data_IF_214546048995
#
_entry.id   IF_214546048995
#
_cell.length_a   1.000
_cell.length_b   1.000
_cell.length_c   1.000
_cell.angle_alpha   90.00
_cell.angle_beta   90.00
_cell.angle_gamma   90.00
#
_symmetry.space_group_name_H-M   'P 1'
#
loop_
_entity.id
_entity.type
_entity.pdbx_description
1 polymer ?
#
# COMPACT_ATOMS: atom_id res chain seq x y z
N UNK A 1 29.31 -26.46 56.62
CA UNK A 1 28.28 -26.01 54.74
C UNK A 1 29.04 -26.88 54.43
N UNK A 2 28.44 -28.15 53.87
CA UNK A 2 26.87 -27.88 52.87
C UNK A 2 26.53 -29.39 53.06
N UNK A 3 24.79 -29.60 53.16
CA UNK A 3 23.89 -30.50 53.13
C UNK A 3 23.76 -30.24 51.37
N UNK A 4 24.15 -31.28 50.73
CA UNK A 4 24.00 -31.64 49.11
C UNK A 4 22.39 -32.98 49.20
N UNK A 5 21.27 -31.87 49.68
CA UNK A 5 19.96 -32.76 49.32
C UNK A 5 19.82 -33.22 47.65
N UNK A 6 20.00 -34.44 47.38
CA UNK A 6 19.65 -34.63 46.13
C UNK A 6 18.49 -34.79 45.32
N UNK A 7 18.35 -33.32 44.72
CA UNK A 7 17.21 -33.47 43.72
C UNK A 7 16.21 -34.14 43.50
N UNK A 8 15.70 -34.95 43.54
CA UNK A 8 15.16 -36.50 42.70
C UNK A 8 14.40 -36.10 41.13
N UNK A 9 14.76 -36.96 40.66
CA UNK A 9 13.63 -36.87 39.33
C UNK A 9 12.83 -36.36 39.26
N UNK A 10 11.72 -36.78 40.29
CA UNK A 10 10.33 -36.12 40.54
C UNK A 10 10.33 -34.93 40.92
N UNK A 11 11.16 -34.44 41.85
CA UNK A 11 11.31 -33.13 42.22
C UNK A 11 11.29 -32.02 41.24
N UNK A 12 12.59 -32.78 40.22
CA UNK A 12 12.74 -31.55 39.41
C UNK A 12 11.56 -31.60 38.36
N UNK A 13 11.01 -32.67 38.25
CA UNK A 13 9.54 -32.51 37.61
C UNK A 13 8.60 -32.10 38.15
N UNK A 14 8.14 -31.74 39.71
CA UNK A 14 7.70 -30.78 40.32
C UNK A 14 7.88 -29.33 39.97
N UNK A 15 9.21 -28.86 40.29
CA UNK A 15 9.53 -27.98 40.02
C UNK A 15 9.63 -26.64 38.35
N UNK A 16 10.05 -27.90 37.29
CA UNK A 16 9.88 -27.58 36.02
C UNK A 16 8.52 -27.32 35.62
N UNK A 17 7.17 -27.88 36.33
CA UNK A 17 5.97 -28.41 36.01
C UNK A 17 5.24 -26.28 36.35
N UNK A 18 5.67 -26.06 37.33
CA UNK A 18 5.40 -24.69 37.85
C UNK A 18 6.05 -23.97 36.90
N UNK A 19 7.27 -23.67 36.31
CA UNK A 19 7.21 -22.15 35.35
C UNK A 19 7.05 -22.60 34.28
N UNK A 20 6.41 -23.88 33.26
CA UNK A 20 6.25 -23.71 32.45
C UNK A 20 4.63 -23.54 32.23
N UNK A 21 4.48 -23.29 33.36
CA UNK A 21 2.94 -22.59 32.82
C UNK A 21 2.64 -21.00 32.85
N UNK A 22 3.88 -20.37 33.53
CA UNK A 22 3.80 -18.96 33.45
C UNK A 22 4.18 -18.26 32.34
N UNK A 23 5.23 -18.86 31.45
CA UNK A 23 5.75 -18.72 30.55
C UNK A 23 4.47 -19.25 28.62
N UNK A 24 3.88 -19.85 29.24
CA UNK A 24 3.02 -20.28 28.13
C UNK A 24 1.42 -19.53 28.09
N UNK A 25 1.54 -18.36 29.13
CA UNK A 25 0.47 -17.13 28.95
C UNK A 25 0.95 -16.36 28.48
N UNK A 26 2.33 -16.21 28.01
CA UNK A 26 3.18 -14.84 26.78
C UNK A 26 3.27 -14.54 25.71
N UNK A 27 3.34 -16.19 25.77
CA UNK A 27 3.63 -16.70 23.67
C UNK A 27 1.79 -16.64 23.13
N UNK A 28 0.72 -16.79 23.65
CA UNK A 28 -0.50 -16.38 22.93
C UNK A 28 -0.95 -15.09 22.62
N UNK A 29 0.02 -13.96 23.14
CA UNK A 29 -0.30 -13.00 23.29
C UNK A 29 0.05 -12.01 21.62
N UNK A 30 0.89 -13.10 20.67
CA UNK A 30 1.21 -12.55 19.19
C UNK A 30 0.35 -12.63 17.83
N UNK A 31 -0.72 -13.30 18.17
CA UNK A 31 -1.62 -13.76 16.81
C UNK A 31 -2.50 -12.72 16.63
N UNK A 32 -2.85 -11.38 16.99
CA UNK A 32 -2.94 -10.56 16.51
C UNK A 32 -2.43 -9.57 15.10
N UNK A 33 -1.61 -10.07 14.61
CA UNK A 33 -0.71 -9.47 13.27
C UNK A 33 -1.20 -10.67 11.88
N UNK A 34 -2.44 -10.52 11.73
CA UNK A 34 -2.39 -10.93 10.70
C UNK A 34 -3.89 -10.66 10.37
N UNK A 35 -4.47 -9.32 9.93
CA UNK A 35 -6.08 -8.36 9.72
C UNK A 35 -5.69 -8.47 8.30
N UNK A 36 -5.75 -9.73 7.71
CA UNK A 36 -5.75 -9.86 6.09
C UNK A 36 -7.47 -9.35 5.77
N UNK A 37 -7.51 -8.20 5.43
CA UNK A 37 -8.41 -8.02 4.84
C UNK A 37 -9.06 -8.56 3.95
N UNK A 38 -10.48 -8.38 3.30
CA UNK A 38 -11.28 -8.88 2.20
C UNK A 38 -11.88 -10.49 2.20
N UNK A 39 -13.57 -10.07 1.77
CA UNK A 39 -14.20 -9.23 1.52
C UNK A 39 -15.08 -8.81 3.00
N UNK A 40 -15.81 -7.33 2.54
CA UNK A 40 -16.64 -6.98 3.52
C UNK A 40 -15.93 -5.91 4.54
N UNK A 41 -14.85 -5.63 4.07
CA UNK A 41 -14.38 -4.08 5.25
C UNK A 41 -15.28 -3.33 4.94
N UNK A 42 -15.94 -3.19 6.31
CA UNK A 42 -17.33 -1.52 6.47
C UNK A 42 -16.49 -0.93 5.71
N UNK A 43 -16.73 -0.22 4.25
CA UNK A 43 -16.72 0.90 4.14
C UNK A 43 -17.28 1.83 5.03
N UNK A 44 -17.00 3.16 5.36
CA UNK A 44 -17.35 4.04 6.32
C UNK A 44 -19.11 4.17 5.90
N UNK A 45 -19.95 3.51 6.29
CA UNK A 45 -21.23 3.29 6.19
C UNK A 45 -22.26 2.33 4.62
N UNK A 46 -23.53 3.31 4.44
CA UNK A 46 -24.06 2.63 3.35
C UNK A 46 -24.15 3.91 2.26
N UNK A 47 -22.58 4.59 2.18
CA UNK A 47 -21.84 5.70 1.49
C UNK A 47 -21.16 4.74 0.31
N UNK A 48 -21.89 5.66 -0.79
CA UNK A 48 -21.16 5.12 -1.77
C UNK A 48 -20.08 6.42 -2.78
N UNK A 49 -18.78 6.20 -2.86
CA UNK A 49 -17.76 7.37 -2.77
C UNK A 49 -17.35 7.38 -4.46
N UNK A 50 -17.93 8.87 -4.84
CA UNK A 50 -17.72 8.79 -6.25
C UNK A 50 -16.51 10.50 -6.44
N UNK A 51 -15.94 10.33 -7.51
CA UNK A 51 -15.06 11.55 -7.77
C UNK A 51 -15.49 12.03 -9.10
N UNK A 52 -15.69 13.25 -9.11
CA UNK A 52 -16.08 14.11 -10.33
C UNK A 52 -14.86 15.13 -10.20
N UNK A 53 -14.48 15.13 -11.55
CA UNK A 53 -13.47 16.37 -11.84
C UNK A 53 -14.14 17.04 -13.11
N UNK A 54 -14.10 18.31 -12.95
CA UNK A 54 -14.66 19.19 -13.70
C UNK A 54 -13.26 19.85 -14.86
N UNK A 55 -13.42 18.77 -16.00
CA UNK A 55 -12.77 19.41 -17.05
C UNK A 55 -12.26 20.81 -17.79
N UNK A 56 -13.64 21.51 -17.74
CA UNK A 56 -13.62 23.09 -18.29
C UNK A 56 -12.50 23.96 -17.85
N UNK A 57 -12.39 23.81 -15.95
CA UNK A 57 -11.93 23.98 -14.88
C UNK A 57 -10.28 23.66 -14.74
N UNK A 58 -10.31 22.64 -15.54
CA UNK A 58 -8.46 22.10 -15.23
C UNK A 58 -7.79 22.77 -16.58
N UNK A 59 -7.10 23.66 -15.61
CA UNK A 59 -5.65 24.42 -16.08
C UNK A 59 -4.47 23.95 -16.45
N UNK A 60 -4.24 22.70 -15.65
CA UNK A 60 -3.19 21.78 -16.09
C UNK A 60 -1.92 21.89 -14.99
N UNK A 61 -2.22 22.90 -13.85
CA UNK A 61 -1.51 23.29 -12.78
C UNK A 61 -0.37 21.92 -12.34
N UNK A 62 -0.93 20.75 -12.33
CA UNK A 62 0.02 19.51 -11.63
C UNK A 62 -0.59 19.37 -10.11
N UNK A 63 -1.14 20.25 -9.33
CA UNK A 63 -1.13 20.39 -8.52
C UNK A 63 -1.95 19.21 -7.39
N UNK A 64 -2.43 18.36 -8.16
CA UNK A 64 -3.61 17.07 -7.98
C UNK A 64 -2.20 16.11 -8.19
N UNK A 65 -1.41 15.99 -9.06
CA UNK A 65 -0.55 14.92 -8.82
C UNK A 65 0.50 15.36 -7.76
N UNK A 66 0.90 16.10 -7.43
CA UNK A 66 1.78 16.62 -6.20
C UNK A 66 1.19 16.14 -5.04
N UNK A 67 0.16 16.67 -4.65
CA UNK A 67 -1.10 16.34 -3.59
C UNK A 67 -0.71 14.83 -3.59
N UNK A 68 -0.98 14.28 -4.24
CA UNK A 68 -1.27 12.89 -4.52
C UNK A 68 -0.10 11.94 -3.95
N UNK A 69 1.33 12.67 -4.75
CA UNK A 69 2.52 12.34 -4.76
C UNK A 69 2.92 12.18 -2.91
N UNK A 70 2.48 13.72 -2.47
CA UNK A 70 3.21 13.74 -1.00
C UNK A 70 1.77 13.02 -0.21
N UNK A 71 0.66 12.78 -0.73
CA UNK A 71 -0.06 12.58 0.19
C UNK A 71 -0.02 10.69 1.01
N UNK A 72 0.61 9.96 -0.56
CA UNK A 72 1.05 8.80 -0.70
C UNK A 72 2.39 8.07 -0.82
N UNK A 73 3.46 9.06 -0.49
CA UNK A 73 4.65 8.93 -0.49
C UNK A 73 5.00 8.00 -1.44
N UNK A 74 4.52 8.48 -2.53
CA UNK A 74 4.90 7.56 -4.05
C UNK A 74 6.39 8.03 -4.85
N UNK A 75 6.82 7.18 -5.18
CA UNK A 75 8.39 6.79 -5.52
C UNK A 75 8.54 7.46 -6.94
N UNK A 76 9.61 8.38 -7.09
CA UNK A 76 10.08 9.14 -8.42
C UNK A 76 9.26 8.04 -9.16
N UNK A 77 9.52 9.20 -10.41
CA UNK A 77 8.09 8.23 -11.95
C UNK A 77 7.15 7.69 -11.99
N UNK A 78 6.55 7.65 -10.95
CA UNK A 78 5.22 6.88 -10.50
C UNK A 78 4.63 8.61 -10.41
N UNK A 79 3.39 8.83 -10.92
CA UNK A 79 2.16 9.53 -11.06
C UNK A 79 0.63 8.65 -10.61
N UNK A 80 0.41 8.48 -9.98
CA UNK A 80 -1.34 7.71 -9.65
C UNK A 80 -2.19 8.47 -10.18
N UNK A 81 -2.16 10.34 -10.06
CA UNK A 81 -2.80 10.54 -10.99
C UNK A 81 -2.12 11.69 -12.24
N UNK A 82 -2.07 11.33 -13.27
CA UNK A 82 -1.11 12.06 -14.42
C UNK A 82 -2.11 13.14 -15.25
N UNK A 83 -1.40 14.35 -15.37
CA UNK A 83 -2.78 14.97 -16.46
C UNK A 83 -1.62 15.29 -17.49
N UNK A 84 -2.92 14.81 -18.50
CA UNK A 84 -2.62 14.98 -20.33
C UNK A 84 -3.35 16.02 -20.56
N UNK A 85 -2.27 16.58 -21.70
CA UNK A 85 -2.91 17.62 -22.49
C UNK A 85 -3.57 16.79 -23.69
N UNK A 86 -4.61 16.84 -23.78
CA UNK A 86 -5.66 16.29 -25.15
C UNK A 86 -5.37 17.54 -26.16
N UNK A 87 -5.16 16.90 -26.89
CA UNK A 87 -5.41 17.93 -28.30
C UNK A 87 -7.04 17.37 -29.30
N UNK A 88 -7.57 18.94 -30.13
CA UNK A 88 -8.41 18.03 -31.06
C UNK A 88 -8.32 17.95 -31.89
N UNK A 89 -8.38 16.61 -32.77
CA UNK A 89 -7.76 16.33 -33.92
C UNK A 89 -8.87 17.05 -35.18
N UNK A 90 -9.91 18.07 -34.67
CA UNK A 90 -10.78 18.97 -35.66
C UNK A 90 -10.25 20.09 -35.64
N UNK A 91 -9.09 20.66 -35.13
CA UNK A 91 -9.05 22.06 -34.80
C UNK A 91 -9.70 22.78 -33.55
N UNK A 92 -9.60 22.64 -32.50
CA UNK A 92 -10.06 23.65 -31.37
C UNK A 92 -9.11 23.20 -30.19
N UNK A 93 -9.44 24.45 -28.81
CA UNK A 93 -8.63 24.00 -28.08
C UNK A 93 -8.47 23.03 -27.56
N UNK A 94 -7.04 22.44 -27.02
CA UNK A 94 -6.55 21.06 -26.67
C UNK A 94 -7.33 21.52 -24.78
N UNK A 95 -7.62 20.97 -24.02
CA UNK A 95 -8.00 20.69 -22.85
C UNK A 95 -7.32 19.39 -21.82
N UNK A 96 -7.15 19.88 -20.78
CA UNK A 96 -6.34 19.21 -19.92
C UNK A 96 -7.32 17.78 -19.29
N UNK A 97 -6.76 16.88 -19.08
CA UNK A 97 -7.09 15.04 -18.71
C UNK A 97 -6.68 14.61 -17.52
N UNK A 98 -6.77 15.14 -15.97
CA UNK A 98 -6.25 14.50 -14.82
C UNK A 98 -6.64 12.89 -15.16
N UNK A 99 -5.99 12.02 -14.97
CA UNK A 99 -6.41 10.31 -15.20
C UNK A 99 -5.91 9.95 -13.74
N UNK A 100 -6.60 9.68 -12.98
CA UNK A 100 -6.67 8.98 -11.54
C UNK A 100 -7.24 7.55 -11.80
N UNK A 101 -6.88 6.60 -10.68
CA UNK A 101 -7.65 5.42 -11.53
C UNK A 101 -9.07 5.87 -11.07
N UNK A 102 -10.08 5.25 -11.71
CA UNK A 102 -11.74 5.25 -11.94
C UNK A 102 -12.37 4.67 -10.95
N UNK A 103 -12.16 3.71 -10.49
CA UNK A 103 -12.50 3.20 -9.12
C UNK A 103 -14.01 2.11 -9.65
N UNK A 104 -13.72 1.31 -11.08
CA UNK A 104 -14.86 1.16 -11.82
C UNK A 104 -15.64 0.06 -11.28
N UNK A 105 -17.08 0.52 -11.25
CA UNK A 105 -17.89 -0.85 -11.17
C UNK A 105 -17.81 -1.73 -11.31
N UNK A 106 -17.33 -2.54 -12.26
CA UNK A 106 -16.85 -3.73 -12.69
C UNK A 106 -15.34 -3.73 -12.45
N UNK A 107 -14.36 -3.91 -11.98
CA UNK A 107 -13.02 -3.46 -12.00
C UNK A 107 -12.11 -5.00 -13.21
N UNK A 108 -11.97 -4.78 -14.25
CA UNK A 108 -11.22 -5.61 -14.80
C UNK A 108 -9.78 -6.40 -14.25
N UNK A 109 -8.98 -5.13 -12.94
CA UNK A 109 -8.15 -5.39 -12.38
C UNK A 109 -8.28 -6.01 -11.12
N UNK A 110 -9.44 -6.54 -10.34
CA UNK A 110 -9.94 -6.87 -9.65
C UNK A 110 -10.22 -8.97 -10.30
N UNK A 111 -11.21 -8.53 -11.32
CA UNK A 111 -11.08 -9.86 -11.80
C UNK A 111 -9.82 -10.78 -12.09
N UNK A 112 -8.87 -10.33 -12.86
CA UNK A 112 -7.48 -10.92 -12.93
C UNK A 112 -6.83 -11.43 -12.12
N UNK A 113 -6.98 -10.80 -10.90
CA UNK A 113 -6.39 -10.93 -9.90
C UNK A 113 -6.16 -12.36 -9.35
N UNK A 114 -5.42 -13.43 -9.18
CA UNK A 114 -5.38 -14.43 -8.97
C UNK A 114 -5.11 -14.96 -7.66
N UNK A 115 -5.06 -13.98 -6.73
CA UNK A 115 -4.52 -14.36 -5.04
C UNK A 115 -5.75 -13.39 -4.72
N UNK A 116 -6.26 -12.69 -5.42
CA UNK A 116 -7.58 -11.61 -4.62
C UNK A 116 -7.11 -10.14 -4.07
N UNK A 117 -5.68 -10.14 -4.23
CA UNK A 117 -5.37 -8.84 -3.62
C UNK A 117 -5.83 -7.87 -4.25
N UNK A 118 -6.21 -7.59 -5.68
CA UNK A 118 -7.24 -6.64 -6.12
C UNK A 118 -8.57 -7.14 -5.56
N UNK A 119 -9.06 -6.17 -4.68
CA UNK A 119 -10.49 -6.60 -4.31
C UNK A 119 -11.31 -4.84 -4.49
N UNK A 120 -12.74 -4.76 -4.31
CA UNK A 120 -13.67 -4.21 -4.41
C UNK A 120 -14.23 -3.94 -3.26
N UNK A 121 -14.09 -3.03 -2.25
CA UNK A 121 -15.09 -2.87 -0.85
C UNK A 121 -16.25 -2.58 -1.09
N UNK A 122 -16.77 -2.35 -0.10
CA UNK A 122 -18.81 -2.28 -0.15
C UNK A 122 -18.78 -0.73 -0.24
N UNK A 123 -18.68 -0.01 -0.34
CA UNK A 123 -18.33 1.59 -0.64
C UNK A 123 -18.08 2.10 -2.02
N UNK A 124 -17.44 0.98 -2.99
CA UNK A 124 -17.29 1.46 -4.42
C UNK A 124 -15.86 1.59 -4.47
N UNK A 125 -14.68 1.77 -3.19
CA UNK A 125 -13.57 1.67 -3.98
C UNK A 125 -12.76 0.40 -3.75
N UNK A 126 -11.90 0.69 -4.97
CA UNK A 126 -11.17 -0.39 -5.42
C UNK A 126 -10.03 -0.04 -4.76
N UNK A 127 -9.69 -0.98 -3.98
CA UNK A 127 -8.17 -1.17 -3.55
C UNK A 127 -7.24 -2.38 -4.01
N UNK A 128 -5.98 -2.40 -3.30
CA UNK A 128 -5.07 -3.16 -3.00
C UNK A 128 -4.38 -3.88 -1.77
N UNK A 129 -4.85 -5.14 -1.54
CA UNK A 129 -3.94 -6.01 -0.49
C UNK A 129 -2.55 -5.60 -0.95
N UNK A 130 -1.88 -5.31 -0.19
CA UNK A 130 0.29 -5.36 -0.63
C UNK A 130 0.73 -6.48 0.12
N UNK A 131 0.13 -6.78 1.11
CA UNK A 131 0.61 -8.38 2.12
C UNK A 131 0.30 -9.63 1.08
N UNK A 132 -1.22 -9.59 0.78
CA UNK A 132 -1.57 -10.53 -0.51
C UNK A 132 -0.53 -10.38 -2.04
N UNK A 133 -0.08 -9.26 -2.12
CA UNK A 133 0.23 -9.43 -3.81
C UNK A 133 1.27 -9.86 -3.92
N UNK A 134 1.41 -10.97 -4.85
CA UNK A 134 2.34 -11.75 -4.90
C UNK A 134 2.95 -10.54 -6.89
N UNK A 135 3.07 -9.86 -6.85
CA UNK A 135 3.43 -9.35 -8.11
C UNK A 135 3.07 -9.49 -9.43
N UNK A 136 2.40 -10.85 -9.67
CA UNK A 136 1.74 -11.54 -11.33
C UNK A 136 1.28 -9.70 -12.16
N UNK A 137 1.28 -8.66 -11.91
CA UNK A 137 1.10 -7.73 -12.61
C UNK A 137 -0.20 -7.78 -13.66
N UNK A 138 -0.75 -8.68 -13.85
CA UNK A 138 -2.40 -8.89 -14.78
C UNK A 138 -2.64 -7.75 -14.29
N UNK A 139 -2.91 -7.52 -13.07
CA UNK A 139 -4.24 -5.98 -13.04
C UNK A 139 -3.73 -5.05 -13.94
N UNK A 140 -2.36 -4.69 -13.88
CA UNK A 140 -1.52 -3.54 -14.48
C UNK A 140 -2.03 -3.79 -16.21
N UNK A 141 -2.24 -4.85 -17.18
CA UNK A 141 -2.46 -5.32 -18.35
C UNK A 141 -3.51 -5.02 -18.56
N UNK A 142 -4.42 -5.59 -17.39
CA UNK A 142 -6.22 -5.58 -17.23
C UNK A 142 -6.61 -3.85 -17.79
N UNK A 143 -6.02 -3.04 -16.90
CA UNK A 143 -6.53 -1.15 -16.87
C UNK A 143 -6.60 -0.86 -17.70
N UNK A 144 -7.53 -0.60 -18.20
CA UNK A 144 -7.84 0.22 -19.82
C UNK A 144 -7.66 1.89 -19.45
N UNK A 145 -7.21 2.15 -18.03
CA UNK A 145 -6.49 3.13 -17.97
C UNK A 145 -5.55 3.36 -17.77
N UNK A 146 -4.65 2.15 -17.49
CA UNK A 146 -2.97 1.93 -16.95
C UNK A 146 -3.00 2.74 -15.78
N UNK A 147 -3.89 2.75 -14.78
CA UNK A 147 -3.79 3.59 -13.31
C UNK A 147 -3.58 2.62 -12.24
N UNK A 148 -2.53 1.29 -13.00
CA UNK A 148 -1.77 0.62 -11.60
C UNK A 148 -0.16 0.53 -12.18
N UNK A 149 0.25 0.64 -11.16
CA UNK A 149 2.16 0.58 -11.24
C UNK A 149 2.33 -0.71 -10.29
N UNK A 150 3.66 -1.21 -10.80
CA UNK A 150 4.14 -2.10 -9.98
C UNK A 150 5.56 -1.33 -9.40
N UNK A 151 5.39 -1.28 -8.39
CA UNK A 151 6.22 -1.27 -7.36
C UNK A 151 7.56 -2.42 -7.57
N UNK A 152 8.23 -2.15 -8.29
CA UNK A 152 9.56 -2.68 -9.28
C UNK A 152 11.09 -2.69 -7.86
N UNK A 153 10.29 -3.75 -6.73
CA UNK A 153 11.52 -3.83 -5.68
C UNK A 153 12.39 -2.89 -5.38
N UNK A 154 12.22 -1.91 -5.23
CA UNK A 154 12.88 -1.86 -3.64
C UNK A 154 12.36 -1.22 -2.43
N UNK A 155 11.67 -1.54 -1.89
CA UNK A 155 11.07 -1.34 -0.29
C UNK A 155 12.46 -0.56 0.47
N UNK A 156 13.57 -1.00 0.10
CA UNK A 156 14.51 0.34 0.68
C UNK A 156 14.74 1.08 -0.46
N UNK A 157 14.18 1.55 -1.54
CA UNK A 157 14.95 2.63 -2.29
C UNK A 157 14.08 3.85 -2.05
N UNK A 158 12.92 4.35 -1.18
CA UNK A 158 13.37 5.74 -0.61
C UNK A 158 14.57 6.11 0.49
N UNK A 159 14.46 5.09 1.47
CA UNK A 159 15.54 5.27 1.74
C UNK A 159 17.21 5.36 1.42
N UNK A 160 17.07 3.89 0.88
CA UNK A 160 18.39 3.91 -0.15
C UNK A 160 18.96 4.67 -1.27
N UNK A 161 17.83 5.30 -1.68
CA UNK A 161 17.60 5.98 -3.34
C UNK A 161 18.62 7.09 -2.66
N UNK A 162 17.86 7.93 -1.25
CA UNK A 162 18.64 8.82 -0.49
C UNK A 162 19.91 8.95 0.03
N UNK A 163 20.35 7.51 0.46
CA UNK A 163 21.23 7.49 0.37
C UNK A 163 22.44 6.97 -0.09
N UNK A 164 21.81 6.70 -1.84
CA UNK A 164 22.69 6.21 -2.94
C UNK A 164 23.53 7.58 -3.74
N UNK A 165 22.17 8.84 -3.20
CA UNK A 165 22.36 10.30 -3.86
C UNK A 165 23.37 11.02 -2.80
N UNK A 166 22.90 10.72 -1.31
CA UNK A 166 24.27 11.16 -0.54
C UNK A 166 25.63 10.84 -0.51
N UNK A 167 25.81 9.90 -0.78
CA UNK A 167 27.10 8.83 -1.36
C UNK A 167 27.45 9.09 -2.53
N UNK A 168 26.98 9.77 -2.99
CA UNK A 168 27.09 9.84 -5.03
C UNK A 168 27.42 11.60 -5.08
N UNK A 169 27.56 12.38 -3.58
CA UNK A 169 27.52 13.81 -3.55
C UNK A 169 26.42 14.58 -4.21
N UNK A 170 25.70 14.08 -4.92
CA UNK A 170 24.03 15.02 -5.46
C UNK A 170 23.94 15.91 -4.24
N UNK A 171 23.53 16.95 -3.73
CA UNK A 171 22.58 17.66 -3.31
C UNK A 171 21.25 17.27 -3.65
N UNK A 172 20.59 16.56 -2.50
CA UNK A 172 19.09 16.23 -2.55
C UNK A 172 18.29 17.23 -1.77
N UNK A 173 19.38 18.03 -0.84
CA UNK A 173 19.15 19.12 -0.28
C UNK A 173 18.01 20.54 -1.13
N UNK A 174 16.90 19.82 -0.76
CA UNK A 174 15.47 20.92 -1.15
C UNK A 174 14.43 20.46 -1.03
N UNK A 175 14.24 19.08 -1.00
CA UNK A 175 12.71 18.36 -1.00
C UNK A 175 12.10 17.39 -0.20
N UNK A 176 13.28 17.52 0.41
CA UNK A 176 13.07 16.17 2.16
C UNK A 176 12.82 17.22 3.62
N UNK A 177 13.26 18.36 3.08
CA UNK A 177 13.10 18.82 4.69
C UNK A 177 12.60 20.57 4.75
N UNK A 178 11.87 20.99 3.81
CA UNK A 178 10.96 21.72 3.85
C UNK A 178 9.48 22.56 3.85
N UNK A 179 8.88 20.84 4.29
CA UNK A 179 7.18 20.71 4.84
C UNK A 179 7.49 19.90 6.29
#
# INVERSE_FOLDING_TARGET
MTDQRKLTRRDFLKTAGAGAVTLAAAATARSALAKGPHPGDPGAGNQRWVMVIDLARCDGCGDCTEACTAMHNIPFGQEWIKVYKVEHHAGGEGYFFPRPCMQCDNPPCVNVCPVGASYKREDGVVLIDQDLCIGCRFCIAACPYSARYFESFCRSTQADVAALFESRGMEVARYFFNM
#
